data_IF_102515743255
#
_entry.id   IF_102515743255
#
_cell.length_a   1.000
_cell.length_b   1.000
_cell.length_c   1.000
_cell.angle_alpha   90.00
_cell.angle_beta   90.00
_cell.angle_gamma   90.00
#
_symmetry.space_group_name_H-M   'P 1'
#
loop_
_entity.id
_entity.type
_entity.pdbx_description
1 polymer ?
#
# COMPACT_ATOMS: atom_id res chain seq x y z
N UNK A 1 1.01 -4.85 -20.01
CA UNK A 1 -0.21 -5.24 -18.29
C UNK A 1 -0.65 -3.88 -18.48
N UNK A 2 -2.36 -4.54 -18.95
CA UNK A 2 -3.38 -2.82 -19.04
C UNK A 2 -3.86 -2.66 -17.42
N UNK A 3 -3.20 -1.35 -17.02
CA UNK A 3 -3.20 -0.55 -15.74
C UNK A 3 -4.70 -1.29 -15.24
N UNK A 4 -5.87 -1.73 -16.00
CA UNK A 4 -7.07 -2.05 -15.67
C UNK A 4 -6.83 -3.81 -14.67
N UNK A 5 -6.42 -4.72 -14.86
CA UNK A 5 -6.09 -5.76 -13.88
C UNK A 5 -5.80 -5.66 -12.95
N UNK A 6 -5.28 -4.83 -12.15
CA UNK A 6 -5.32 -4.46 -10.78
C UNK A 6 -6.15 -3.54 -9.82
N UNK A 7 -7.41 -4.55 -10.04
CA UNK A 7 -8.53 -3.33 -9.12
C UNK A 7 -7.91 -3.64 -7.45
N UNK A 8 -7.40 -2.52 -6.96
CA UNK A 8 -7.14 -2.79 -5.27
C UNK A 8 -7.90 -1.54 -5.28
N UNK A 9 -8.64 -1.99 -3.92
CA UNK A 9 -9.49 -1.10 -2.79
C UNK A 9 -8.53 -0.93 -1.79
N UNK A 10 -8.42 0.62 -1.79
CA UNK A 10 -7.98 0.92 0.31
C UNK A 10 -9.06 1.18 0.63
N UNK A 11 -9.02 0.17 2.36
CA UNK A 11 -9.70 -0.28 3.20
C UNK A 11 -9.68 0.91 4.23
N UNK A 12 -8.32 1.07 4.81
CA UNK A 12 -8.17 2.00 5.54
C UNK A 12 -7.25 3.17 5.18
N UNK A 13 -7.01 3.89 5.77
CA UNK A 13 -5.54 5.27 5.40
C UNK A 13 -5.35 5.80 6.43
N UNK A 14 -4.40 6.26 7.49
CA UNK A 14 -3.90 6.67 8.07
C UNK A 14 -2.73 7.52 8.37
N UNK A 15 -2.78 8.65 8.99
CA UNK A 15 -1.44 9.70 8.93
C UNK A 15 -0.81 10.05 10.29
N UNK A 16 -0.08 10.07 10.29
CA UNK A 16 0.57 10.34 12.18
C UNK A 16 1.51 11.23 11.48
N UNK A 17 1.54 12.50 11.96
CA UNK A 17 2.23 13.05 12.17
C UNK A 17 3.85 12.90 13.24
N UNK A 18 4.71 12.79 12.92
CA UNK A 18 6.30 12.32 13.75
C UNK A 18 6.86 13.51 14.00
N UNK A 19 6.94 13.88 15.59
CA UNK A 19 7.29 15.06 15.98
C UNK A 19 8.39 15.01 16.95
N UNK A 20 9.28 16.20 16.89
CA UNK A 20 10.63 16.12 17.55
C UNK A 20 10.74 17.14 18.35
N UNK A 21 10.37 17.37 19.75
CA UNK A 21 10.51 18.58 20.10
C UNK A 21 8.78 19.43 20.28
N UNK A 22 8.73 20.65 19.17
CA UNK A 22 7.10 21.15 18.86
C UNK A 22 6.81 21.52 17.52
N UNK A 23 7.99 20.24 16.96
CA UNK A 23 8.20 20.44 15.04
C UNK A 23 7.85 19.71 14.51
N UNK A 24 6.75 18.94 13.84
CA UNK A 24 6.82 18.03 12.69
C UNK A 24 8.14 18.29 12.16
N UNK A 25 8.55 16.40 12.05
CA UNK A 25 9.69 15.95 11.14
C UNK A 25 10.01 15.23 10.46
N UNK A 26 8.87 14.53 10.87
CA UNK A 26 8.26 13.62 9.48
C UNK A 26 6.46 13.14 9.46
N UNK A 27 6.33 12.50 8.39
CA UNK A 27 5.04 11.59 8.53
C UNK A 27 5.05 10.43 8.51
N UNK A 28 4.21 9.33 9.16
CA UNK A 28 4.34 7.40 9.29
C UNK A 28 2.69 7.47 8.17
N UNK A 29 2.57 7.09 6.75
CA UNK A 29 1.33 7.07 6.22
C UNK A 29 1.36 5.43 6.69
N UNK A 30 0.08 5.04 6.66
CA UNK A 30 -0.29 3.91 6.95
C UNK A 30 -1.30 3.14 6.21
N UNK A 31 -0.94 2.14 5.02
CA UNK A 31 -2.42 2.25 4.16
C UNK A 31 -2.56 0.57 4.23
N UNK A 32 -4.03 0.68 3.99
CA UNK A 32 -4.39 -0.98 4.29
C UNK A 32 -5.48 -1.21 2.99
N UNK A 33 -5.06 -2.25 2.04
CA UNK A 33 -5.60 -2.21 0.83
C UNK A 33 -5.99 -3.95 0.42
N UNK A 34 -6.87 -3.77 -0.14
CA UNK A 34 -7.47 -5.23 -0.65
C UNK A 34 -7.70 -5.22 -1.93
N UNK A 35 -7.06 -6.84 -2.68
CA UNK A 35 -7.68 -7.15 -4.03
C UNK A 35 -8.92 -7.56 -4.06
N UNK A 36 -9.98 -7.19 -4.81
CA UNK A 36 -10.74 -8.18 -4.72
C UNK A 36 -11.13 -9.00 -5.11
N UNK A 37 -11.52 -10.53 -4.40
CA UNK A 37 -11.29 -11.59 -4.24
C UNK A 37 -11.52 -12.04 -5.41
N UNK A 38 -11.48 -12.56 -6.57
CA UNK A 38 -11.74 -13.24 -8.06
C UNK A 38 -10.37 -12.28 -9.11
N UNK A 39 -8.93 -11.88 -8.82
CA UNK A 39 -8.37 -11.56 -9.63
C UNK A 39 -7.38 -12.34 -8.75
N UNK A 40 -6.32 -13.22 -10.28
CA UNK A 40 -5.49 -14.00 -9.57
C UNK A 40 -4.17 -13.33 -9.81
N UNK A 41 -3.49 -12.64 -8.70
CA UNK A 41 -2.57 -12.12 -8.55
C UNK A 41 -1.58 -13.23 -9.13
N UNK A 42 -0.74 -13.21 -9.89
CA UNK A 42 0.41 -14.03 -10.21
C UNK A 42 1.40 -13.44 -8.90
N UNK A 43 1.49 -13.32 -7.77
CA UNK A 43 2.63 -12.49 -7.54
C UNK A 43 3.92 -13.15 -7.31
N UNK A 44 3.95 -13.26 -8.80
CA UNK A 44 5.90 -13.27 -9.58
C UNK A 44 6.83 -12.79 -8.73
N UNK A 45 7.34 -13.70 -7.79
CA UNK A 45 8.49 -12.87 -6.93
C UNK A 45 9.36 -13.80 -7.86
N UNK A 46 10.39 -12.96 -8.60
CA UNK A 46 11.37 -13.35 -9.21
C UNK A 46 12.19 -14.00 -8.72
N UNK A 47 12.43 -15.92 -9.40
CA UNK A 47 13.09 -16.29 -8.85
C UNK A 47 14.39 -16.98 -9.76
N UNK A 48 15.46 -15.69 -9.45
CA UNK A 48 16.62 -15.84 -9.93
C UNK A 48 17.44 -16.73 -8.74
N UNK A 49 17.61 -17.86 -8.38
CA UNK A 49 18.05 -18.74 -7.90
C UNK A 49 18.77 -19.83 -8.83
#
# INVERSE_FOLDING_TARGET
IAEDELQCEISESSSFNIVRGFYTCGKNIRIKAQIKPGLRFSLGGNKNA
#
